data_IF_108899438058
#
_entry.id   IF_108899438058
#
_cell.length_a   1.000
_cell.length_b   1.000
_cell.length_c   1.000
_cell.angle_alpha   90.00
_cell.angle_beta   90.00
_cell.angle_gamma   90.00
#
_symmetry.space_group_name_H-M   'P 1'
#
loop_
_entity.id
_entity.type
_entity.pdbx_description
1 polymer ?
#
# COMPACT_ATOMS: atom_id res chain seq x y z
N UNK A 1 23.94 8.19 6.88
CA UNK A 1 22.98 8.88 7.01
C UNK A 1 22.21 10.09 6.31
N UNK A 2 23.43 10.82 5.46
CA UNK A 2 22.31 11.70 5.13
C UNK A 2 22.18 11.24 3.42
N UNK A 3 22.84 10.11 2.60
CA UNK A 3 22.30 9.92 1.60
C UNK A 3 20.78 9.44 2.22
N UNK A 4 20.16 8.86 2.50
CA UNK A 4 18.62 8.17 3.47
C UNK A 4 17.68 9.63 3.48
N UNK A 5 18.26 10.43 3.99
CA UNK A 5 17.41 11.49 4.85
C UNK A 5 17.43 12.48 3.06
N UNK A 6 18.27 12.83 2.22
CA UNK A 6 18.16 13.45 0.94
C UNK A 6 17.12 12.63 0.10
N UNK A 7 17.03 11.18 0.04
CA UNK A 7 16.36 10.25 -0.84
C UNK A 7 14.69 10.61 -0.10
N UNK A 8 14.60 10.69 1.37
CA UNK A 8 12.88 10.82 1.64
C UNK A 8 12.52 12.01 1.29
N UNK A 9 12.97 13.48 1.26
CA UNK A 9 13.15 14.68 1.38
C UNK A 9 12.45 15.00 -0.61
N UNK A 10 13.70 14.35 -1.26
CA UNK A 10 13.13 14.01 -2.46
C UNK A 10 11.70 13.45 -2.98
N UNK A 11 11.35 12.57 -2.24
CA UNK A 11 10.06 11.90 -3.00
C UNK A 11 9.27 12.53 -2.25
N UNK A 12 9.05 13.20 -0.94
CA UNK A 12 7.70 14.00 -0.35
C UNK A 12 7.81 15.50 -1.44
N UNK A 13 9.07 15.85 -1.84
CA UNK A 13 8.99 17.12 -2.87
C UNK A 13 8.11 17.15 -3.85
N UNK A 14 8.72 15.96 -4.95
CA UNK A 14 8.05 15.26 -6.01
C UNK A 14 6.73 14.70 -5.63
N UNK A 15 6.17 14.29 -4.73
CA UNK A 15 4.62 14.17 -4.43
C UNK A 15 4.05 15.54 -4.08
N UNK A 16 4.56 16.82 -3.94
CA UNK A 16 3.56 17.76 -3.37
C UNK A 16 3.78 18.65 -4.95
N UNK A 17 5.08 18.46 -5.42
CA UNK A 17 4.90 19.20 -6.83
C UNK A 17 4.32 18.45 -8.28
N UNK A 18 3.92 17.11 -8.04
CA UNK A 18 2.79 16.42 -9.04
C UNK A 18 1.93 16.82 -8.64
N UNK A 19 1.41 17.22 -6.87
CA UNK A 19 0.46 16.64 -7.02
C UNK A 19 -0.43 18.36 -7.46
N UNK A 20 0.37 19.47 -6.74
CA UNK A 20 -0.08 20.42 -7.15
C UNK A 20 -0.36 20.46 -9.01
N UNK A 21 0.79 20.17 -9.96
CA UNK A 21 0.53 20.29 -11.12
C UNK A 21 -0.57 19.12 -11.08
N UNK A 22 -1.09 18.19 -10.79
CA UNK A 22 -2.53 17.30 -11.10
C UNK A 22 -3.47 18.36 -10.63
N UNK A 23 -3.66 19.45 -9.85
CA UNK A 23 -4.89 20.03 -9.31
C UNK A 23 -4.60 21.22 -10.34
N UNK A 24 -3.53 22.06 -10.41
CA UNK A 24 -3.90 23.26 -11.87
C UNK A 24 -4.27 22.76 -13.11
N UNK A 25 -3.92 21.54 -13.59
CA UNK A 25 -4.59 20.93 -14.49
C UNK A 25 -5.47 20.67 -14.64
N UNK A 26 -6.64 20.37 -13.43
CA UNK A 26 -7.79 19.64 -13.44
C UNK A 26 -8.20 20.01 -14.51
N UNK A 27 -9.37 19.21 -15.16
CA UNK A 27 -10.15 19.14 -16.33
C UNK A 27 -10.08 19.51 -17.75
N UNK A 28 -7.95 19.08 -18.00
CA UNK A 28 -7.64 19.41 -18.93
C UNK A 28 -6.92 17.66 -19.21
N UNK A 29 -6.03 17.11 -20.39
CA UNK A 29 -5.79 15.88 -20.87
C UNK A 29 -4.65 15.63 -19.59
N UNK A 30 -4.03 17.22 -19.55
CA UNK A 30 -2.25 16.94 -18.62
C UNK A 30 -2.77 16.65 -17.17
N UNK A 31 -4.01 16.52 -16.59
CA UNK A 31 -4.33 16.03 -15.33
C UNK A 31 -4.49 14.92 -15.16
N UNK A 32 -4.68 13.91 -16.04
CA UNK A 32 -4.68 12.26 -16.45
C UNK A 32 -3.09 12.04 -16.34
N UNK A 33 -2.17 12.85 -17.28
CA UNK A 33 -0.68 12.94 -16.96
C UNK A 33 -0.56 12.82 -15.51
N UNK A 34 -0.26 13.55 -15.13
CA UNK A 34 -0.35 14.33 -13.51
C UNK A 34 -0.54 13.35 -12.65
N UNK A 35 -1.62 12.96 -12.84
CA UNK A 35 -2.68 12.13 -11.40
C UNK A 35 -1.89 10.43 -11.64
N UNK A 36 -1.29 10.12 -13.18
CA UNK A 36 -0.67 9.18 -13.69
C UNK A 36 0.71 9.06 -12.66
N UNK A 37 1.43 10.24 -13.13
CA UNK A 37 3.16 10.49 -12.33
C UNK A 37 2.88 10.65 -10.81
N UNK A 38 1.78 11.56 -10.32
CA UNK A 38 1.53 11.44 -8.60
C UNK A 38 1.19 10.31 -8.08
N UNK A 39 0.42 9.09 -8.76
CA UNK A 39 -0.24 8.19 -8.12
C UNK A 39 1.43 6.78 -8.03
N UNK A 40 2.52 7.05 -9.14
CA UNK A 40 3.03 6.18 -9.58
C UNK A 40 4.19 6.99 -8.04
N UNK A 41 4.81 8.15 -7.74
CA UNK A 41 5.63 8.92 -6.73
C UNK A 41 4.57 8.25 -5.67
N UNK A 42 3.70 8.34 -5.31
CA UNK A 42 2.82 7.58 -4.14
C UNK A 42 2.92 6.31 -3.86
N UNK A 43 3.25 5.78 -4.69
CA UNK A 43 3.29 4.03 -4.84
C UNK A 43 5.11 3.99 -4.50
N UNK A 44 5.72 4.68 -4.13
CA UNK A 44 7.04 4.99 -4.54
C UNK A 44 7.63 5.47 -2.50
N UNK A 45 6.07 5.33 -1.88
CA UNK A 45 6.21 5.57 -0.38
C UNK A 45 6.83 4.29 0.54
N UNK A 46 6.29 2.96 -0.54
CA UNK A 46 6.52 2.08 0.10
C UNK A 46 7.79 1.79 0.97
N UNK A 47 9.57 2.07 0.09
CA UNK A 47 10.90 1.75 0.72
C UNK A 47 10.63 2.71 2.46
N UNK A 48 9.91 3.81 2.37
CA UNK A 48 9.99 4.37 3.66
C UNK A 48 9.11 4.09 4.68
N UNK A 49 7.79 2.78 4.46
CA UNK A 49 7.26 1.99 4.99
C UNK A 49 7.86 0.88 5.44
N UNK A 50 8.75 0.52 4.67
CA UNK A 50 9.19 -1.10 4.82
C UNK A 50 10.65 -0.99 6.17
N UNK A 51 11.36 0.46 5.85
CA UNK A 51 12.58 0.98 6.72
C UNK A 51 11.85 1.39 8.02
N UNK A 52 10.99 1.87 7.92
CA UNK A 52 10.04 2.34 9.26
C UNK A 52 9.22 1.37 10.10
N UNK A 53 9.32 0.49 9.04
CA UNK A 53 8.68 -0.92 9.47
C UNK A 53 9.33 -1.63 10.42
N UNK A 54 10.69 -2.07 10.12
CA UNK A 54 12.28 -2.13 10.54
C UNK A 54 13.02 -1.69 11.54
N UNK A 55 12.16 -0.17 12.12
CA UNK A 55 12.38 0.52 12.98
C UNK A 55 14.05 1.26 12.48
N UNK A 56 13.84 1.48 11.29
CA UNK A 56 15.52 1.20 11.04
C UNK A 56 15.92 3.09 10.23
N UNK A 57 15.23 3.34 9.73
CA UNK A 57 14.58 4.37 9.16
C UNK A 57 15.34 5.88 9.99
N UNK A 58 15.10 5.85 11.20
CA UNK A 58 15.02 6.81 12.39
C UNK A 58 15.69 6.41 13.72
N UNK A 59 16.74 7.28 14.26
CA UNK A 59 16.94 7.40 15.39
C UNK A 59 15.85 6.54 16.86
N UNK A 60 14.64 7.63 16.71
CA UNK A 60 13.78 7.61 17.58
C UNK A 60 12.43 6.25 17.22
N UNK A 61 12.44 5.73 18.37
CA UNK A 61 11.33 4.77 18.17
C UNK A 61 9.69 5.14 18.18
N UNK A 62 9.39 6.30 18.47
CA UNK A 62 8.10 6.78 18.15
C UNK A 62 7.95 7.97 16.85
N UNK A 63 9.26 8.34 16.34
CA UNK A 63 9.14 8.60 14.70
C UNK A 63 8.90 7.56 13.91
N UNK A 64 9.74 6.46 13.98
CA UNK A 64 9.71 5.25 13.03
C UNK A 64 8.24 4.80 12.97
N UNK A 65 7.45 4.57 14.27
CA UNK A 65 6.09 4.14 14.35
C UNK A 65 5.37 5.02 13.81
N UNK A 66 5.25 6.38 14.16
CA UNK A 66 4.19 7.73 13.21
C UNK A 66 4.27 7.32 11.94
N UNK A 67 5.90 7.85 11.45
CA UNK A 67 6.04 7.29 10.22
C UNK A 67 5.68 6.26 9.05
N UNK A 68 5.69 4.80 9.91
CA UNK A 68 4.91 3.96 10.07
C UNK A 68 3.70 3.58 9.45
N UNK A 69 3.22 4.13 10.43
CA UNK A 69 1.57 4.14 10.63
C UNK A 69 0.95 4.85 8.80
N UNK A 70 1.57 5.90 8.82
CA UNK A 70 1.49 7.32 7.70
C UNK A 70 2.02 6.23 6.67
N UNK A 71 2.85 5.83 6.38
CA UNK A 71 3.45 4.94 5.29
C UNK A 71 2.67 3.55 5.03
N UNK A 72 2.10 2.71 6.11
CA UNK A 72 1.43 2.11 5.93
C UNK A 72 -0.20 2.32 5.07
N UNK A 73 -0.80 3.30 5.52
CA UNK A 73 -1.87 3.90 5.35
C UNK A 73 -1.91 3.87 3.64
N UNK A 74 -0.29 4.80 3.33
CA UNK A 74 -0.20 5.35 1.95
C UNK A 74 -0.37 3.79 0.88
N UNK A 75 0.69 2.87 1.60
CA UNK A 75 1.14 1.45 0.83
C UNK A 75 -0.51 0.69 0.36
N UNK A 76 -1.28 0.92 1.20
CA UNK A 76 -2.48 0.27 1.83
C UNK A 76 -2.14 -1.06 2.46
N UNK A 77 -1.44 -1.46 3.81
CA UNK A 77 -1.10 -2.14 4.32
C UNK A 77 -1.21 -2.08 5.27
N UNK A 78 -2.48 -2.98 6.06
CA UNK A 78 -3.03 -2.95 7.66
C UNK A 78 -1.29 -2.96 8.44
N UNK A 79 -0.71 -2.32 9.44
CA UNK A 79 0.67 -2.15 9.90
C UNK A 79 0.86 -3.55 10.73
N UNK A 80 -0.15 -3.73 11.27
CA UNK A 80 0.35 -4.96 12.32
C UNK A 80 0.21 -6.44 11.61
N UNK A 81 -0.68 -6.45 10.45
CA UNK A 81 -1.04 -7.36 9.29
C UNK A 81 0.57 -7.67 9.34
N UNK A 82 0.80 -6.41 8.50
CA UNK A 82 2.09 -6.79 7.95
C UNK A 82 3.12 -7.16 8.14
N UNK A 83 3.36 -6.55 9.94
CA UNK A 83 4.95 -6.80 10.36
C UNK A 83 4.73 -8.61 11.13
N UNK A 84 3.76 -9.45 10.87
CA UNK A 84 3.49 -10.39 11.43
C UNK A 84 3.81 -11.17 10.32
N UNK A 85 3.01 -10.79 8.91
CA UNK A 85 3.62 -11.72 8.06
C UNK A 85 5.15 -11.40 7.17
N UNK A 86 5.50 -10.59 7.05
CA UNK A 86 6.96 -10.70 6.92
C UNK A 86 7.92 -10.65 8.07
N UNK A 87 7.77 -10.78 9.13
CA UNK A 87 8.60 -11.22 9.99
C UNK A 87 8.34 -12.73 9.82
N UNK A 88 7.23 -13.72 9.64
CA UNK A 88 7.16 -15.44 8.48
C UNK A 88 7.83 -15.34 8.12
N UNK A 89 8.36 -13.95 6.70
CA UNK A 89 8.69 -14.34 5.47
C UNK A 89 9.82 -14.18 5.75
N UNK A 90 10.65 -13.30 6.81
CA UNK A 90 12.22 -13.06 6.78
C UNK A 90 12.40 -14.57 7.57
N UNK A 91 11.87 -15.23 8.48
CA UNK A 91 12.12 -16.42 8.97
C UNK A 91 11.78 -17.73 7.85
N UNK A 92 11.37 -17.63 6.66
CA UNK A 92 11.37 -18.62 5.85
C UNK A 92 11.17 -18.18 4.43
N UNK A 93 12.34 -17.43 4.30
CA UNK A 93 12.56 -16.59 2.91
C UNK A 93 13.09 -17.70 1.83
N UNK A 94 12.40 -18.51 0.67
CA UNK A 94 12.55 -19.06 -0.34
C UNK A 94 12.21 -20.45 0.04
N UNK A 95 11.98 -20.59 1.11
CA UNK A 95 11.08 -22.07 1.39
C UNK A 95 10.10 -22.48 0.85
N UNK A 96 9.81 -23.12 -0.25
CA UNK A 96 8.81 -23.36 -0.80
C UNK A 96 7.46 -24.41 -0.10
N UNK A 97 8.45 -24.59 0.84
CA UNK A 97 7.56 -25.98 2.01
C UNK A 97 6.80 -24.87 2.96
N UNK A 98 6.94 -23.98 2.84
CA UNK A 98 6.49 -23.18 4.33
C UNK A 98 4.78 -22.29 3.28
N UNK A 99 3.56 -23.27 3.39
CA UNK A 99 2.68 -22.52 3.57
C UNK A 99 2.10 -20.90 3.58
N UNK A 100 2.72 -20.28 4.71
CA UNK A 100 2.44 -19.60 5.76
C UNK A 100 3.35 -18.20 4.86
N UNK A 101 3.56 -18.53 4.02
CA UNK A 101 4.52 -17.32 3.49
C UNK A 101 3.42 -16.43 2.93
N UNK A 102 2.58 -15.48 3.16
CA UNK A 102 1.62 -14.58 2.49
C UNK A 102 2.08 -13.91 1.85
N UNK A 103 3.38 -13.19 1.82
CA UNK A 103 4.05 -11.99 0.79
C UNK A 103 4.40 -12.30 -0.65
N UNK A 104 4.74 -13.56 -0.36
CA UNK A 104 5.18 -13.76 -2.08
C UNK A 104 4.46 -15.36 -2.72
N UNK A 105 3.14 -14.67 -3.51
CA UNK A 105 2.91 -15.33 -4.26
C UNK A 105 3.48 -16.49 -5.13
N UNK A 106 3.82 -17.68 -5.03
CA UNK A 106 4.46 -18.48 -5.68
C UNK A 106 3.64 -19.17 -6.86
N UNK A 107 3.95 -18.44 -8.00
CA UNK A 107 3.19 -18.69 -8.88
C UNK A 107 3.94 -20.04 -9.25
N UNK A 108 3.04 -21.42 -9.03
CA UNK A 108 3.18 -22.82 -9.25
C UNK A 108 3.01 -23.01 -10.67
N UNK A 109 2.76 -21.66 -11.31
CA UNK A 109 3.10 -22.37 -12.58
C UNK A 109 3.35 -21.10 -13.29
N UNK A 110 4.29 -21.36 -14.62
CA UNK A 110 5.38 -20.69 -15.41
C UNK A 110 4.02 -19.52 -16.45
N UNK A 111 3.21 -20.20 -16.59
CA UNK A 111 2.33 -20.16 -17.85
C UNK A 111 1.40 -18.93 -16.75
N UNK A 112 1.05 -18.53 -15.63
CA UNK A 112 0.40 -17.28 -15.01
C UNK A 112 1.28 -16.47 -14.39
N UNK A 113 2.48 -16.66 -14.48
CA UNK A 113 3.41 -15.15 -14.10
C UNK A 113 2.94 -14.40 -15.60
N UNK A 114 3.51 -14.79 -16.80
CA UNK A 114 3.07 -13.31 -17.37
C UNK A 114 1.33 -12.68 -17.18
N UNK A 115 0.48 -13.50 -17.31
CA UNK A 115 -0.67 -13.10 -17.19
C UNK A 115 -0.78 -11.92 -15.65
N UNK A 116 -0.29 -12.87 -14.52
CA UNK A 116 -0.27 -11.77 -12.97
C UNK A 116 0.75 -10.72 -13.26
N UNK A 117 1.92 -10.51 -13.70
CA UNK A 117 2.60 -9.41 -14.30
C UNK A 117 1.52 -8.56 -14.82
N UNK A 118 1.33 -8.97 -16.31
CA UNK A 118 0.14 -7.99 -17.25
C UNK A 118 -0.72 -7.21 -15.81
N UNK A 119 -1.40 -7.81 -15.57
CA UNK A 119 -2.55 -7.47 -14.49
C UNK A 119 -1.76 -6.53 -13.39
N UNK A 120 -0.72 -6.76 -12.92
CA UNK A 120 -0.11 -5.93 -11.88
C UNK A 120 0.58 -4.47 -12.46
N UNK A 121 0.64 -4.19 -14.02
CA UNK A 121 0.87 -3.63 -14.22
C UNK A 121 0.25 -2.35 -15.09
N UNK A 122 -1.12 -2.72 -15.32
CA UNK A 122 -2.38 -1.79 -15.80
C UNK A 122 -2.52 -1.26 -14.57
N UNK A 123 -2.82 0.29 -14.65
CA UNK A 123 -3.56 0.56 -13.84
C UNK A 123 -5.23 0.95 -13.43
N UNK A 124 -5.60 0.36 -12.22
CA UNK A 124 -7.14 -0.26 -11.93
C UNK A 124 -7.41 -1.77 -11.95
N UNK A 125 -6.25 -2.01 -12.43
CA UNK A 125 -6.88 -3.91 -12.68
C UNK A 125 -7.00 -4.45 -11.54
N UNK A 126 -6.53 -4.02 -10.23
CA UNK A 126 -6.85 -4.57 -9.03
C UNK A 126 -7.89 -4.55 -8.92
N UNK A 127 -9.13 -3.09 -9.16
CA UNK A 127 -10.14 -3.19 -8.56
C UNK A 127 -11.07 -4.46 -9.64
N UNK A 128 -10.47 -4.40 -10.48
CA UNK A 128 -11.36 -5.97 -11.21
C UNK A 128 -11.09 -6.84 -10.13
N UNK A 129 -10.04 -7.30 -10.07
CA UNK A 129 -9.83 -8.56 -9.22
C UNK A 129 -9.93 -8.03 -7.56
N UNK A 130 -10.74 -7.35 -7.09
CA UNK A 130 -10.74 -6.72 -5.78
C UNK A 130 -10.90 -7.22 -4.75
N UNK A 131 -11.70 -8.75 -4.55
CA UNK A 131 -11.87 -9.79 -4.10
C UNK A 131 -10.46 -10.63 -3.13
N UNK A 132 -9.63 -10.14 -4.40
CA UNK A 132 -8.21 -10.44 -3.85
C UNK A 132 -6.96 -10.00 -3.70
N UNK A 133 -7.52 -8.58 -3.37
CA UNK A 133 -6.60 -7.10 -3.11
C UNK A 133 -6.34 -7.33 -1.82
N UNK A 134 -5.68 -6.58 -0.78
CA UNK A 134 -5.63 -5.97 0.04
C UNK A 134 -6.67 -5.25 0.90
N UNK A 135 -6.82 -4.69 -0.30
CA UNK A 135 -8.18 -3.56 0.30
C UNK A 135 -9.23 -4.37 0.82
N UNK A 136 -9.74 -5.72 0.21
CA UNK A 136 -10.33 -6.48 0.39
C UNK A 136 -10.62 -7.09 1.72
N UNK A 137 -8.88 -7.54 1.89
CA UNK A 137 -9.00 -8.16 3.22
C UNK A 137 -8.81 -7.13 4.65
N UNK A 138 -8.86 -6.05 4.04
CA UNK A 138 -8.79 -4.76 5.34
C UNK A 138 -10.29 -4.51 5.41
N UNK A 139 -11.00 -4.59 4.63
CA UNK A 139 -12.47 -4.55 4.97
C UNK A 139 -13.12 -5.58 5.82
N UNK A 140 -12.34 -7.37 5.20
CA UNK A 140 -12.91 -8.15 5.64
C UNK A 140 -12.55 -8.16 7.38
N UNK A 141 -11.30 -8.16 7.50
CA UNK A 141 -10.56 -7.80 8.82
C UNK A 141 -11.70 -6.54 9.76
N UNK A 142 -12.19 -4.93 8.97
CA UNK A 142 -12.72 -4.51 9.97
C UNK A 142 -13.94 -4.92 10.02
N UNK A 143 -14.47 -6.02 9.34
CA UNK A 143 -16.04 -6.39 9.66
C UNK A 143 -15.45 -7.55 10.88
N UNK A 144 -14.87 -8.03 10.74
CA UNK A 144 -14.18 -9.17 12.51
C UNK A 144 -13.96 -10.75 11.48
N UNK A 145 -13.85 -10.73 9.96
CA UNK A 145 -13.84 -11.94 9.55
C UNK A 145 -12.40 -12.24 9.33
N UNK A 146 -12.18 -13.27 10.27
CA UNK A 146 -10.61 -14.44 10.64
C UNK A 146 -10.35 -14.79 8.89
N UNK A 147 -9.50 -13.69 8.68
CA UNK A 147 -8.83 -14.58 6.95
C UNK A 147 -7.93 -15.28 7.16
N UNK A 148 -7.60 -16.61 6.18
CA UNK A 148 -6.51 -16.95 6.36
C UNK A 148 -5.51 -16.74 6.90
N UNK A 149 -4.87 -15.23 6.44
CA UNK A 149 -3.69 -14.73 6.58
C UNK A 149 -3.64 -14.48 8.37
N UNK A 150 -4.39 -13.82 8.79
CA UNK A 150 -4.89 -13.52 10.35
C UNK A 150 -4.92 -14.72 11.01
N UNK A 151 -5.15 -15.83 10.90
CA UNK A 151 -5.11 -16.95 11.05
C UNK A 151 -3.73 -17.59 11.27
N UNK A 152 -3.72 -18.05 10.16
CA UNK A 152 -1.76 -18.32 9.88
C UNK A 152 -0.56 -17.58 10.82
N UNK A 153 -0.97 -16.46 10.31
CA UNK A 153 0.03 -15.11 10.59
C UNK A 153 0.47 -14.56 12.24
N UNK A 154 -0.87 -14.48 12.66
CA UNK A 154 -1.32 -13.30 13.66
C UNK A 154 -1.63 -14.22 15.15
N UNK A 155 -0.90 -13.76 16.29
CA UNK A 155 -1.77 -13.92 17.07
C UNK A 155 -2.53 -13.60 17.81
N UNK A 156 -3.51 -14.60 18.16
CA UNK A 156 -5.01 -14.43 18.86
C UNK A 156 -4.67 -13.01 19.47
N UNK A 157 -3.68 -12.82 20.29
CA UNK A 157 -3.96 -11.75 21.06
C UNK A 157 -3.41 -10.67 20.40
N UNK A 158 -3.07 -10.13 18.81
CA UNK A 158 -3.22 -9.49 18.59
C UNK A 158 -4.60 -9.09 17.45
N UNK A 159 -5.08 -10.08 16.86
CA UNK A 159 -5.99 -10.17 16.07
C UNK A 159 -6.88 -9.11 16.39
N UNK A 160 -7.24 -8.21 17.63
CA UNK A 160 -8.81 -7.20 17.89
C UNK A 160 -7.91 -6.21 17.19
N UNK A 161 -6.19 -5.96 17.96
CA UNK A 161 -5.91 -4.73 17.36
C UNK A 161 -5.99 -4.70 15.53
N UNK A 162 -5.63 -5.80 14.92
CA UNK A 162 -5.81 -5.87 13.40
C UNK A 162 -7.23 -5.09 12.99
N UNK A 163 -8.03 -5.69 13.82
CA UNK A 163 -9.24 -5.67 13.18
C UNK A 163 -9.74 -3.98 13.68
N UNK A 164 -9.25 -3.56 14.97
CA UNK A 164 -9.72 -1.95 15.12
C UNK A 164 -8.88 -0.87 14.00
N UNK A 165 -7.00 -1.50 13.79
CA UNK A 165 -6.52 -0.87 12.87
C UNK A 165 -7.08 -0.68 11.35
N UNK A 166 -7.73 -2.02 11.21
CA UNK A 166 -8.95 -2.23 9.42
C UNK A 166 -9.89 -1.30 9.51
N UNK A 167 -10.44 -0.95 10.98
CA UNK A 167 -12.08 -0.16 11.27
C UNK A 167 -11.39 0.99 10.90
N UNK A 168 -10.11 1.82 11.15
CA UNK A 168 -9.89 3.02 11.06
C UNK A 168 -9.22 3.30 9.57
N UNK A 169 -8.82 2.38 8.92
CA UNK A 169 -9.06 2.49 7.65
C UNK A 169 -9.95 2.45 6.54
N UNK A 170 -10.93 1.49 6.81
CA UNK A 170 -12.26 2.07 6.36
C UNK A 170 -12.81 3.35 6.96
N UNK A 171 -12.60 3.60 7.77
CA UNK A 171 -13.21 4.86 8.29
C UNK A 171 -12.76 5.97 7.54
N UNK A 172 -11.56 6.16 7.18
CA UNK A 172 -10.43 6.96 6.47
C UNK A 172 -11.27 7.12 4.93
N UNK A 173 -11.38 5.72 4.37
CA UNK A 173 -11.54 5.45 3.41
C UNK A 173 -13.12 6.29 2.90
N UNK A 174 -14.38 5.86 3.89
CA UNK A 174 -15.64 6.37 4.03
C UNK A 174 -15.23 8.00 4.45
N UNK A 175 -14.53 8.40 5.16
CA UNK A 175 -14.52 10.16 5.54
C UNK A 175 -14.04 10.52 3.88
N UNK A 176 -13.14 10.51 3.23
CA UNK A 176 -12.60 10.63 1.84
C UNK A 176 -13.69 10.57 0.82
N UNK A 177 -14.43 9.58 0.50
CA UNK A 177 -15.13 9.41 0.04
C UNK A 177 -16.39 10.36 0.39
N UNK A 178 -16.97 10.42 1.55
CA UNK A 178 -18.19 11.25 2.21
C UNK A 178 -17.71 13.02 1.90
N UNK A 179 -16.40 13.45 1.82
CA UNK A 179 -15.93 14.71 1.18
C UNK A 179 -15.87 14.97 -0.21
N UNK A 180 -15.40 13.82 -0.94
CA UNK A 180 -15.80 14.02 -2.44
C UNK A 180 -17.18 14.52 -3.22
N UNK A 181 -18.17 13.95 -2.03
CA UNK A 181 -19.73 13.97 -2.03
C UNK A 181 -20.20 15.31 -2.00
N UNK A 182 -19.72 15.55 -0.77
CA UNK A 182 -19.60 16.88 -0.22
C UNK A 182 -19.61 18.16 -1.14
N UNK A 183 -18.35 17.95 -1.44
CA UNK A 183 -17.42 18.72 -2.08
C UNK A 183 -17.72 18.81 -3.66
N UNK A 184 -18.64 17.85 -4.22
CA UNK A 184 -19.30 17.27 -5.31
C UNK A 184 -17.60 17.34 -6.44
N UNK A 185 -16.49 16.66 -6.17
CA UNK A 185 -15.58 16.74 -6.19
C UNK A 185 -14.67 15.21 -6.42
N UNK A 186 -14.03 15.03 -7.55
CA UNK A 186 -13.45 13.70 -7.57
C UNK A 186 -11.82 13.97 -6.82
N UNK A 187 -11.38 15.15 -6.49
CA UNK A 187 -10.14 15.50 -6.17
C UNK A 187 -10.24 14.95 -4.81
N UNK A 188 -10.56 14.81 -3.82
CA UNK A 188 -10.49 13.98 -2.37
C UNK A 188 -9.81 12.53 -3.06
N UNK A 189 -11.15 11.82 -3.73
CA UNK A 189 -10.70 10.49 -4.00
C UNK A 189 -9.44 10.46 -5.17
N UNK A 190 -8.93 10.97 -6.16
CA UNK A 190 -8.57 10.99 -6.48
C UNK A 190 -6.86 11.22 -6.12
N UNK A 191 -6.70 11.92 -5.01
CA UNK A 191 -5.57 12.47 -4.38
C UNK A 191 -5.42 11.28 -3.10
N UNK A 192 -6.55 10.76 -2.58
CA UNK A 192 -6.26 10.46 -0.89
C UNK A 192 -6.55 8.67 -1.05
N UNK A 193 -7.84 8.37 -2.24
CA UNK A 193 -7.90 6.81 -1.99
C UNK A 193 -7.63 6.18 -3.46
N UNK A 194 -7.13 6.54 -4.02
CA UNK A 194 -6.96 6.09 -5.75
C UNK A 194 -5.69 5.84 -6.05
N UNK A 195 -4.75 6.92 -5.60
CA UNK A 195 -3.23 6.63 -5.93
C UNK A 195 -2.72 5.09 -5.61
N UNK A 196 -3.40 4.40 -4.78
CA UNK A 196 -2.75 2.79 -4.39
C UNK A 196 -3.25 2.13 -5.65
N UNK A 197 -4.88 2.03 -6.53
CA UNK A 197 -4.65 1.92 -7.21
C UNK A 197 -4.26 2.54 -9.24
N UNK A 198 -4.01 3.17 -9.03
CA UNK A 198 -3.09 3.70 -10.60
C UNK A 198 -1.45 3.96 -10.21
N UNK A 199 -1.30 3.85 -8.78
CA UNK A 199 0.16 4.09 -8.86
C UNK A 199 1.21 3.34 -8.66
N UNK A 200 0.57 2.05 -9.05
CA UNK A 200 1.46 0.77 -8.59
C UNK A 200 2.91 0.17 -9.52
N UNK A 201 2.22 0.97 -10.62
CA UNK A 201 2.76 0.15 -11.78
C UNK A 201 4.46 0.22 -12.19
N UNK A 202 4.67 0.76 -11.62
CA UNK A 202 6.77 1.32 -11.72
C UNK A 202 6.90 0.32 -10.11
N UNK A 203 6.55 0.63 -9.24
CA UNK A 203 6.65 -0.18 -8.21
C UNK A 203 6.53 -1.46 -7.96
N UNK A 204 5.97 -2.12 -8.91
CA UNK A 204 5.58 -3.26 -9.10
C UNK A 204 6.71 -4.15 -9.95
N UNK A 205 7.06 -2.95 -10.81
CA UNK A 205 8.35 -3.56 -12.18
C UNK A 205 9.25 -3.56 -11.14
N UNK A 206 9.77 -2.78 -10.66
CA UNK A 206 11.03 -3.14 -9.74
C UNK A 206 10.88 -4.21 -9.04
N UNK A 207 10.22 -3.91 -8.17
CA UNK A 207 9.65 -5.56 -7.28
C UNK A 207 9.86 -6.82 -7.74
N UNK A 208 9.59 -6.80 -9.28
CA UNK A 208 9.88 -8.10 -10.22
C UNK A 208 11.41 -8.44 -10.29
N UNK A 209 12.49 -7.45 -10.16
CA UNK A 209 13.94 -7.39 -10.75
C UNK A 209 14.54 -7.34 -9.32
N UNK A 210 13.90 -7.43 -7.97
CA UNK A 210 14.70 -8.23 -6.82
C UNK A 210 14.29 -9.28 -6.36
#
# INVERSE_FOLDING_TARGET
GDDRRQRQMCIRDRLLVTGILAYITWGTWWSAFWFLVYGNIYGFSNPLWHETGHKTAFQSKSLNEFFYYISSYLSNFEPLRWRYTHFVHHGNTYSTENPFDHEIEYGNNLKETPKSLLMNLIPFMELVYFKKSIAYEIIQHALGIKTKVMQDCIPENAQPKVIFNSRIFVAIWIAIILWSLITLSWLPVLFFLLPKFYGRTLHKLVSFTQ
#
